data_IF_305137732975
#
_entry.id   IF_305137732975
#
_cell.length_a   1.000
_cell.length_b   1.000
_cell.length_c   1.000
_cell.angle_alpha   90.00
_cell.angle_beta   90.00
_cell.angle_gamma   90.00
#
_symmetry.space_group_name_H-M   'P 1'
#
loop_
_entity.id
_entity.type
_entity.pdbx_description
1 polymer ?
#
# COMPACT_ATOMS: atom_id res chain seq x y z
N UNK A 1 -46.50 -44.39 -14.38
CA UNK A 1 -45.93 -42.99 -14.28
C UNK A 1 -45.33 -42.84 -13.55
N UNK A 2 -44.00 -42.45 -13.62
CA UNK A 2 -42.92 -41.96 -12.71
C UNK A 2 -43.06 -41.02 -12.28
N UNK A 3 -42.94 -40.96 -10.57
CA UNK A 3 -43.79 -39.96 -9.86
C UNK A 3 -42.16 -38.69 -9.73
N UNK A 4 -42.98 -37.91 -9.58
CA UNK A 4 -41.88 -36.98 -10.28
C UNK A 4 -40.89 -36.89 -8.84
N UNK A 5 -40.71 -37.53 -8.13
CA UNK A 5 -39.49 -37.57 -7.11
C UNK A 5 -38.20 -38.71 -7.62
N UNK A 6 -38.59 -39.71 -8.27
CA UNK A 6 -37.78 -40.47 -9.38
C UNK A 6 -37.11 -39.47 -10.49
N UNK A 7 -37.98 -39.01 -11.10
CA UNK A 7 -37.74 -37.94 -11.98
C UNK A 7 -36.27 -37.02 -11.74
N UNK A 8 -36.50 -36.58 -10.45
CA UNK A 8 -35.84 -35.61 -9.73
C UNK A 8 -34.43 -36.19 -9.58
N UNK A 9 -34.35 -37.49 -9.11
CA UNK A 9 -33.49 -38.52 -8.62
C UNK A 9 -32.69 -38.80 -10.17
N UNK A 10 -33.36 -39.21 -11.09
CA UNK A 10 -32.55 -39.42 -11.97
C UNK A 10 -32.27 -38.31 -13.29
N UNK A 11 -32.67 -36.61 -12.89
CA UNK A 11 -31.68 -35.98 -13.37
C UNK A 11 -30.60 -35.49 -12.53
N UNK A 12 -30.70 -35.24 -11.31
CA UNK A 12 -29.02 -34.95 -10.33
C UNK A 12 -28.17 -36.21 -10.57
N UNK A 13 -28.45 -37.60 -10.70
CA UNK A 13 -27.68 -38.22 -11.39
C UNK A 13 -26.97 -38.40 -12.14
N UNK A 14 -28.02 -37.96 -13.63
CA UNK A 14 -27.46 -37.43 -15.02
C UNK A 14 -26.18 -36.59 -14.84
N UNK A 15 -26.68 -35.30 -14.02
CA UNK A 15 -26.14 -33.78 -13.77
C UNK A 15 -24.77 -34.03 -12.71
N UNK A 16 -24.62 -35.52 -12.03
CA UNK A 16 -22.99 -36.10 -11.17
C UNK A 16 -22.46 -36.70 -12.60
N UNK A 17 -23.13 -37.59 -13.17
CA UNK A 17 -22.43 -38.72 -14.25
C UNK A 17 -21.73 -37.30 -15.08
N UNK A 18 -22.20 -36.53 -15.39
CA UNK A 18 -21.69 -35.00 -16.51
C UNK A 18 -20.76 -34.45 -16.18
N UNK A 19 -20.49 -34.05 -14.42
CA UNK A 19 -19.66 -33.46 -13.86
C UNK A 19 -18.32 -34.27 -13.60
N UNK A 20 -18.93 -35.43 -13.65
CA UNK A 20 -17.57 -36.68 -13.65
C UNK A 20 -16.67 -36.88 -14.83
N UNK A 21 -17.39 -36.52 -16.24
CA UNK A 21 -16.80 -36.75 -17.29
C UNK A 21 -16.04 -35.61 -17.83
N UNK A 22 -16.28 -34.18 -17.35
CA UNK A 22 -15.51 -32.63 -17.19
C UNK A 22 -13.96 -33.26 -17.06
N UNK A 23 -13.34 -34.12 -16.00
CA UNK A 23 -12.33 -34.32 -15.82
C UNK A 23 -11.21 -35.65 -15.76
N UNK A 24 -10.79 -35.70 -17.71
CA UNK A 24 -10.11 -36.40 -18.71
C UNK A 24 -8.78 -36.15 -18.06
N UNK A 25 -8.65 -36.14 -16.84
CA UNK A 25 -7.22 -35.91 -16.93
C UNK A 25 -6.40 -37.87 -17.12
N UNK A 26 -6.13 -38.32 -18.22
CA UNK A 26 -5.85 -39.52 -18.47
C UNK A 26 -4.72 -40.29 -17.93
N UNK A 27 -3.41 -39.23 -17.72
CA UNK A 27 -2.20 -39.71 -16.65
C UNK A 27 -1.86 -38.75 -16.17
N UNK A 28 -1.70 -38.93 -14.62
CA UNK A 28 -0.92 -37.61 -14.26
C UNK A 28 0.47 -38.71 -13.83
N UNK A 29 1.42 -37.85 -14.40
CA UNK A 29 3.18 -38.81 -13.81
C UNK A 29 3.52 -37.65 -12.90
N UNK A 30 4.33 -38.50 -11.64
CA UNK A 30 4.69 -37.40 -11.05
C UNK A 30 5.99 -38.39 -10.39
N UNK A 31 6.88 -37.44 -11.15
CA UNK A 31 8.47 -38.05 -10.42
C UNK A 31 9.12 -37.09 -9.16
N UNK A 32 9.78 -37.42 -8.57
CA UNK A 32 10.71 -36.96 -7.72
C UNK A 32 11.53 -36.46 -8.58
N UNK A 33 11.68 -34.89 -8.53
CA UNK A 33 13.24 -34.40 -9.07
C UNK A 33 14.37 -34.15 -7.95
N UNK A 34 15.30 -34.59 -7.78
CA UNK A 34 16.42 -34.12 -6.64
C UNK A 34 16.88 -32.61 -7.22
N UNK A 35 16.35 -31.61 -6.68
CA UNK A 35 17.45 -30.52 -6.74
C UNK A 35 19.05 -30.88 -6.33
N UNK A 36 19.80 -30.37 -7.38
CA UNK A 36 21.23 -30.69 -6.97
C UNK A 36 21.96 -29.53 -8.29
N UNK A 37 23.11 -29.53 -7.77
CA UNK A 37 23.87 -28.86 -8.64
C UNK A 37 24.26 -28.65 -10.04
N UNK A 38 23.33 -30.18 -10.57
CA UNK A 38 23.38 -30.70 -12.13
C UNK A 38 22.48 -29.60 -12.63
N UNK A 39 21.85 -28.74 -11.84
CA UNK A 39 20.72 -27.90 -12.41
C UNK A 39 21.08 -26.73 -13.07
N UNK A 40 22.36 -26.51 -12.40
CA UNK A 40 23.04 -25.51 -12.49
C UNK A 40 23.90 -24.98 -13.51
N UNK A 41 24.23 -26.68 -14.18
CA UNK A 41 24.75 -27.15 -14.94
C UNK A 41 24.04 -27.07 -16.50
N UNK A 42 23.30 -27.00 -16.83
CA UNK A 42 22.26 -26.77 -17.75
C UNK A 42 22.43 -25.39 -18.50
N UNK A 43 22.42 -24.16 -17.89
CA UNK A 43 22.56 -22.57 -17.95
C UNK A 43 23.59 -23.07 -18.20
N UNK A 44 25.35 -23.25 -18.24
CA UNK A 44 26.37 -23.40 -18.45
C UNK A 44 26.65 -24.58 -19.70
N UNK A 45 25.42 -24.94 -20.10
CA UNK A 45 26.02 -25.92 -21.10
C UNK A 45 25.49 -25.70 -22.42
N UNK A 46 25.14 -24.45 -22.78
CA UNK A 46 25.19 -23.52 -24.05
C UNK A 46 23.31 -24.12 -24.84
N UNK A 47 22.95 -24.64 -23.83
CA UNK A 47 21.18 -24.94 -24.45
C UNK A 47 20.55 -24.14 -23.93
N UNK A 48 20.13 -23.25 -24.54
CA UNK A 48 18.57 -21.82 -24.10
C UNK A 48 17.69 -22.34 -24.27
N UNK A 49 17.00 -23.02 -23.11
CA UNK A 49 16.02 -23.39 -22.92
C UNK A 49 14.61 -22.11 -23.41
N UNK A 50 13.60 -22.14 -24.00
CA UNK A 50 12.68 -21.43 -24.16
C UNK A 50 12.54 -20.42 -22.53
N UNK A 51 12.57 -20.77 -21.46
CA UNK A 51 12.28 -20.15 -20.34
C UNK A 51 13.80 -19.21 -20.39
N UNK A 52 15.06 -19.72 -20.31
CA UNK A 52 16.35 -19.00 -20.64
C UNK A 52 16.02 -17.50 -21.48
N UNK A 53 15.52 -17.86 -22.50
CA UNK A 53 14.93 -16.69 -23.79
C UNK A 53 14.18 -15.75 -23.00
N UNK A 54 13.36 -16.51 -22.39
CA UNK A 54 12.40 -15.14 -21.55
C UNK A 54 13.27 -14.29 -20.79
N UNK A 55 13.90 -15.20 -19.42
CA UNK A 55 14.70 -14.48 -18.64
C UNK A 55 15.29 -13.69 -19.12
N UNK A 56 16.56 -13.95 -20.11
CA UNK A 56 17.53 -12.74 -20.69
C UNK A 56 16.76 -12.11 -21.31
N UNK A 57 15.18 -11.82 -22.18
CA UNK A 57 14.96 -11.03 -22.84
C UNK A 57 14.59 -9.40 -21.28
N UNK A 58 14.02 -10.16 -20.57
CA UNK A 58 13.64 -9.06 -19.75
C UNK A 58 14.95 -8.51 -18.55
N UNK A 59 16.21 -9.49 -18.42
CA UNK A 59 16.90 -9.61 -17.38
C UNK A 59 17.51 -7.99 -17.23
N UNK A 60 17.73 -7.31 -18.51
CA UNK A 60 18.15 -5.90 -18.59
C UNK A 60 16.86 -4.66 -17.55
N UNK A 61 15.56 -5.15 -17.83
CA UNK A 61 15.06 -4.35 -17.49
C UNK A 61 14.62 -4.66 -15.42
N UNK A 62 14.87 -5.84 -15.25
CA UNK A 62 14.73 -6.23 -14.23
C UNK A 62 15.91 -6.04 -13.33
N UNK A 63 17.24 -5.74 -13.99
CA UNK A 63 18.72 -5.25 -13.40
C UNK A 63 18.56 -3.77 -12.81
N UNK A 64 17.62 -2.75 -13.82
CA UNK A 64 17.43 -1.64 -13.83
C UNK A 64 17.05 -1.41 -12.28
N UNK A 65 15.97 -2.34 -11.81
CA UNK A 65 15.29 -1.97 -10.49
C UNK A 65 16.27 -2.65 -9.66
N UNK A 66 17.16 -3.26 -9.66
CA UNK A 66 18.02 -3.41 -8.28
C UNK A 66 19.22 -2.41 -8.15
N UNK A 67 19.03 -1.28 -8.88
CA UNK A 67 19.81 -0.58 -8.54
C UNK A 67 19.49 0.51 -7.16
N UNK A 68 20.57 -0.02 -6.54
CA UNK A 68 20.68 1.21 -4.90
C UNK A 68 20.10 2.43 -4.72
N UNK A 69 19.10 3.05 -4.41
CA UNK A 69 18.70 4.60 -4.24
C UNK A 69 19.38 5.12 -3.07
N UNK A 70 19.24 4.29 -2.15
CA UNK A 70 19.81 4.63 -0.89
C UNK A 70 19.93 3.95 0.03
N UNK A 71 20.07 4.29 1.17
CA UNK A 71 20.11 3.68 2.76
C UNK A 71 19.06 3.35 3.88
N UNK A 72 18.84 2.18 4.53
CA UNK A 72 17.97 2.71 5.46
C UNK A 72 18.90 2.24 6.89
N UNK A 73 19.01 3.47 7.66
CA UNK A 73 19.82 3.84 9.06
C UNK A 73 19.00 2.33 9.78
N UNK A 74 18.53 1.79 10.03
CA UNK A 74 18.13 0.80 11.06
C UNK A 74 16.72 -0.03 9.83
N UNK A 75 16.45 -0.89 10.73
CA UNK A 75 15.11 -1.92 10.48
C UNK A 75 13.70 -1.10 10.32
N UNK A 76 12.88 -0.88 9.44
CA UNK A 76 11.75 -0.04 9.42
C UNK A 76 10.46 -0.77 8.97
N UNK A 77 9.61 -1.19 10.63
CA UNK A 77 8.93 -2.17 10.67
C UNK A 77 7.26 -1.18 9.91
N UNK A 78 6.48 -2.13 9.68
CA UNK A 78 5.15 -1.34 9.10
C UNK A 78 3.69 -1.67 9.77
N UNK A 79 3.49 -1.65 10.67
CA UNK A 79 2.45 -1.91 11.65
C UNK A 79 1.28 -0.40 12.26
N UNK A 80 0.27 -0.93 12.52
CA UNK A 80 -1.07 -0.35 12.89
C UNK A 80 -0.76 0.04 14.88
N UNK A 81 -0.61 1.26 15.73
CA UNK A 81 -0.95 2.73 14.71
C UNK A 81 -0.15 3.12 14.37
N UNK A 82 1.15 3.58 14.51
CA UNK A 82 2.10 3.98 14.29
C UNK A 82 3.16 3.08 14.05
N UNK A 83 4.62 3.57 13.13
CA UNK A 83 5.71 3.02 12.99
C UNK A 83 6.06 3.67 11.66
N UNK A 84 7.82 3.12 12.28
CA UNK A 84 8.52 4.00 11.41
C UNK A 84 8.58 3.70 9.50
N UNK A 85 8.03 2.98 9.44
CA UNK A 85 8.04 2.63 7.42
C UNK A 85 6.39 3.59 7.50
N UNK A 86 5.54 3.44 7.57
CA UNK A 86 4.31 3.94 7.81
C UNK A 86 4.11 5.60 8.18
N UNK A 87 5.39 6.08 9.19
CA UNK A 87 5.42 7.80 9.13
C UNK A 87 6.56 8.58 8.34
N UNK A 88 7.44 7.31 8.06
CA UNK A 88 8.04 7.30 6.67
C UNK A 88 7.20 7.87 5.21
N UNK A 89 6.20 6.82 5.03
CA UNK A 89 5.84 6.93 3.43
C UNK A 89 4.44 8.13 4.18
N UNK A 90 3.94 8.64 4.83
CA UNK A 90 2.74 9.22 4.79
C UNK A 90 2.90 10.82 5.47
N UNK A 91 4.53 11.12 6.28
CA UNK A 91 5.23 11.96 6.42
C UNK A 91 5.85 12.22 4.81
N UNK A 92 6.45 11.79 3.40
CA UNK A 92 6.84 11.88 2.32
C UNK A 92 5.42 12.28 1.52
N UNK A 93 4.45 11.80 1.50
CA UNK A 93 3.30 12.12 0.80
C UNK A 93 2.50 13.78 1.26
N UNK A 94 3.10 14.00 2.59
CA UNK A 94 3.04 15.52 3.26
C UNK A 94 3.65 16.11 2.46
N UNK A 95 4.87 15.91 2.68
CA UNK A 95 6.04 16.81 2.28
C UNK A 95 5.79 17.05 0.76
N UNK A 96 5.90 15.71 -0.23
CA UNK A 96 5.49 16.34 -1.21
C UNK A 96 4.49 17.01 -1.59
N UNK A 97 3.06 17.01 -1.19
CA UNK A 97 2.46 17.93 -1.70
C UNK A 97 2.15 18.97 -0.86
N UNK A 98 2.88 19.59 -0.20
CA UNK A 98 3.26 20.76 0.48
C UNK A 98 3.98 21.65 -0.86
N UNK A 99 5.30 20.72 -0.97
CA UNK A 99 6.12 20.91 -2.46
C UNK A 99 5.62 21.33 -3.66
N UNK A 100 4.39 20.22 -4.00
CA UNK A 100 3.86 20.20 -5.32
C UNK A 100 3.00 21.34 -5.28
N UNK A 101 2.03 21.83 -4.29
CA UNK A 101 0.93 23.06 -3.96
C UNK A 101 1.94 24.18 -4.66
N UNK A 102 3.14 24.57 -4.26
CA UNK A 102 4.31 25.61 -4.28
C UNK A 102 4.76 25.87 -5.25
N UNK A 103 4.67 24.65 -6.46
CA UNK A 103 5.59 24.06 -7.54
C UNK A 103 4.08 24.88 -8.35
N UNK A 104 3.19 24.90 -8.07
CA UNK A 104 1.55 25.37 -8.81
C UNK A 104 1.91 26.88 -8.32
N UNK A 105 2.25 27.06 -7.72
CA UNK A 105 2.24 28.66 -7.17
C UNK A 105 1.06 29.01 -6.07
N UNK A 106 0.57 27.98 -5.74
CA UNK A 106 -0.33 28.15 -4.71
C UNK A 106 0.45 28.26 -3.27
N UNK A 107 0.03 29.47 -2.91
CA UNK A 107 0.18 29.28 -1.38
C UNK A 107 -0.61 28.84 -0.39
N UNK A 108 -0.67 27.44 0.11
CA UNK A 108 -1.08 26.86 0.43
C UNK A 108 -0.28 25.62 1.31
N UNK A 109 -0.71 25.25 2.44
CA UNK A 109 0.30 23.80 2.79
C UNK A 109 -0.77 22.93 3.21
N UNK A 110 -0.47 22.13 3.22
CA UNK A 110 -1.14 20.46 3.78
C UNK A 110 -1.57 20.11 5.38
N UNK A 111 -2.67 20.27 5.95
CA UNK A 111 -2.37 20.43 7.34
C UNK A 111 -2.44 18.85 8.14
N UNK A 112 -2.83 18.34 6.96
CA UNK A 112 -2.65 16.73 7.22
C UNK A 112 -2.08 15.99 5.76
N UNK A 113 -1.69 14.78 6.34
CA UNK A 113 -1.70 13.27 5.25
C UNK A 113 -2.00 12.50 5.90
N UNK A 114 -2.76 11.47 5.00
CA UNK A 114 -3.38 9.96 5.38
C UNK A 114 -2.97 8.88 4.54
N UNK A 115 -2.51 7.68 4.65
CA UNK A 115 -2.47 6.66 3.81
C UNK A 115 -2.71 5.52 4.82
N UNK A 116 -3.06 4.26 3.72
CA UNK A 116 -3.70 3.09 4.10
C UNK A 116 -2.03 2.06 4.60
N UNK A 117 -2.26 1.35 5.99
CA UNK A 117 -1.55 0.08 5.64
C UNK A 117 -1.49 -0.84 4.93
N UNK A 118 -2.48 -1.08 4.14
CA UNK A 118 -2.55 -1.86 3.24
C UNK A 118 -2.46 -1.51 1.81
N UNK A 119 -1.68 -0.64 1.85
CA UNK A 119 -1.09 0.26 0.22
C UNK A 119 0.47 -0.20 0.76
N UNK A 120 0.70 -0.46 1.94
CA UNK A 120 2.60 -0.71 2.51
C UNK A 120 2.60 -2.61 2.92
N UNK A 121 3.45 -2.97 1.04
CA UNK A 121 2.70 -4.57 1.34
C UNK A 121 3.95 -4.84 1.94
N UNK A 122 5.16 -4.37 2.11
CA UNK A 122 6.45 -5.20 3.05
C UNK A 122 5.65 -5.08 4.53
N UNK A 123 5.96 -5.90 5.02
CA UNK A 123 6.18 -5.46 6.68
C UNK A 123 7.51 -4.89 7.33
N UNK A 124 8.20 -4.94 6.58
CA UNK A 124 9.60 -4.05 7.33
C UNK A 124 10.45 -3.74 5.85
N UNK A 125 11.21 -2.46 5.52
CA UNK A 125 12.37 -2.41 5.01
C UNK A 125 13.53 -2.74 6.12
N UNK A 126 14.31 -3.81 5.57
CA UNK A 126 15.73 -4.11 6.03
C UNK A 126 16.88 -2.99 6.22
N UNK A 127 17.91 -2.66 7.42
CA UNK A 127 18.65 -1.99 7.69
C UNK A 127 19.33 -2.06 6.60
N UNK A 128 20.00 -1.44 5.55
CA UNK A 128 21.02 -1.04 4.41
C UNK A 128 20.64 -1.23 3.38
N UNK A 129 21.23 -1.30 1.88
CA UNK A 129 20.61 -0.82 0.96
C UNK A 129 19.22 -1.32 0.43
N UNK A 130 18.90 0.26 -0.06
CA UNK A 130 17.44 0.41 -0.36
C UNK A 130 17.20 0.01 -2.34
N UNK A 131 16.71 -0.71 -2.99
CA UNK A 131 16.62 -0.63 -4.40
C UNK A 131 15.07 -0.43 -4.83
N UNK A 132 14.97 0.09 -6.03
CA UNK A 132 13.90 0.63 -6.51
C UNK A 132 13.10 -0.70 -6.67
N UNK A 133 13.29 -2.14 -6.60
CA UNK A 133 12.47 -2.89 -6.43
C UNK A 133 12.06 -3.40 -5.53
N UNK A 134 12.51 -2.52 -4.15
CA UNK A 134 12.30 -2.79 -2.76
C UNK A 134 11.12 -1.80 -2.99
N UNK A 135 10.95 -0.63 -2.87
CA UNK A 135 10.22 0.23 -3.55
C UNK A 135 9.13 -0.03 -3.99
N UNK A 136 9.24 -0.79 -5.12
CA UNK A 136 8.01 -1.14 -5.92
C UNK A 136 7.62 -2.22 -5.51
N UNK A 137 8.01 -3.54 -4.24
CA UNK A 137 7.86 -3.99 -3.70
C UNK A 137 6.44 -3.70 -2.67
N UNK A 138 7.16 -2.77 -2.01
CA UNK A 138 6.63 -2.14 -0.91
C UNK A 138 5.35 -1.52 -1.44
N UNK A 139 5.25 -0.69 -2.26
CA UNK A 139 4.11 0.11 -2.83
C UNK A 139 3.17 -0.31 -4.24
N UNK A 140 3.27 -1.55 -4.53
CA UNK A 140 3.10 -2.10 -5.68
C UNK A 140 1.60 -1.78 -6.62
N UNK A 141 0.96 -0.72 -5.88
CA UNK A 141 -0.38 -0.08 -6.49
C UNK A 141 0.30 0.93 -7.68
N UNK A 142 -0.86 1.38 -8.55
CA UNK A 142 -0.74 2.61 -9.17
C UNK A 142 -1.16 3.91 -8.45
N UNK A 143 -1.56 3.87 -7.04
CA UNK A 143 -1.99 4.51 -6.67
C UNK A 143 -1.53 5.95 -6.46
N UNK A 144 -1.90 7.34 -7.32
CA UNK A 144 -2.03 8.90 -7.36
C UNK A 144 -1.66 9.59 -5.92
N UNK A 145 -0.96 10.49 -5.78
CA UNK A 145 -1.26 11.25 -4.45
C UNK A 145 -2.38 12.47 -5.17
N UNK A 146 -3.39 12.94 -4.21
CA UNK A 146 -4.15 13.82 -4.21
C UNK A 146 -4.41 14.42 -2.84
N UNK A 147 -4.65 15.90 -3.01
CA UNK A 147 -4.95 17.14 -2.19
C UNK A 147 -6.62 16.98 -2.09
N UNK A 148 -7.34 16.68 -0.62
CA UNK A 148 -8.60 16.95 -0.45
C UNK A 148 -8.78 18.09 0.39
N UNK A 149 -9.96 19.26 -0.10
CA UNK A 149 -10.43 19.97 0.63
C UNK A 149 -11.34 19.13 1.61
N UNK A 150 -11.21 19.31 2.51
CA UNK A 150 -11.89 18.25 3.90
C UNK A 150 -12.43 19.10 4.23
N UNK A 151 -14.13 19.25 4.79
CA UNK A 151 -14.86 20.19 5.93
C UNK A 151 -14.28 19.10 7.02
N UNK A 152 -13.83 19.64 8.14
CA UNK A 152 -13.45 19.52 9.29
C UNK A 152 -14.47 18.39 10.17
N UNK A 153 -15.87 18.35 9.88
CA UNK A 153 -16.90 17.24 10.25
C UNK A 153 -16.75 15.77 9.86
N UNK A 154 -15.84 16.00 8.48
CA UNK A 154 -15.82 14.61 7.76
C UNK A 154 -14.71 14.23 8.10
N UNK A 155 -13.63 14.58 8.63
CA UNK A 155 -12.20 14.38 9.09
C UNK A 155 -12.89 13.79 10.45
N UNK A 156 -13.59 14.08 10.98
CA UNK A 156 -14.23 13.85 12.83
C UNK A 156 -14.79 12.47 12.69
N UNK A 157 -15.52 12.56 11.38
CA UNK A 157 -16.28 11.02 10.81
C UNK A 157 -15.20 9.79 10.71
N UNK A 158 -14.12 10.32 9.75
CA UNK A 158 -13.43 9.56 9.84
C UNK A 158 -12.83 8.88 10.94
N UNK A 159 -11.93 10.21 11.77
CA UNK A 159 -11.46 9.43 12.75
C UNK A 159 -12.45 8.48 13.94
N UNK A 160 -13.57 8.95 14.20
CA UNK A 160 -14.71 8.07 14.77
C UNK A 160 -14.82 6.78 14.45
N UNK A 161 -14.82 6.65 13.01
CA UNK A 161 -14.66 5.77 12.23
C UNK A 161 -13.73 4.40 12.65
N UNK A 162 -12.25 5.11 12.55
CA UNK A 162 -11.06 4.17 12.37
C UNK A 162 -11.20 3.99 14.54
N UNK A 163 -11.87 4.80 15.93
CA UNK A 163 -12.01 4.90 16.73
C UNK A 163 -12.70 3.42 16.77
N UNK A 164 -13.98 3.39 16.57
CA UNK A 164 -15.31 1.90 16.26
C UNK A 164 -14.71 1.26 16.12
N UNK A 165 -13.38 1.29 14.80
CA UNK A 165 -13.10 -0.40 14.00
C UNK A 165 -11.58 -0.46 15.17
N UNK A 166 -11.13 0.24 16.16
CA UNK A 166 -9.80 -0.48 16.78
C UNK A 166 -8.72 0.05 15.78
N UNK A 167 -8.98 0.69 14.58
CA UNK A 167 -7.54 0.42 13.61
C UNK A 167 -7.72 1.76 13.23
N UNK A 168 -6.43 2.51 13.31
CA UNK A 168 -6.29 3.90 12.52
C UNK A 168 -5.60 3.65 11.26
N UNK A 169 -5.45 4.07 10.22
CA UNK A 169 -4.38 4.24 8.99
C UNK A 169 -3.35 5.18 9.38
N UNK A 170 -2.21 5.64 8.33
CA UNK A 170 -0.91 5.94 8.93
C UNK A 170 -1.48 7.59 9.06
N UNK A 171 -1.16 8.68 9.38
CA UNK A 171 -1.32 10.12 9.62
C UNK A 171 -0.46 10.32 10.05
N UNK A 172 -0.20 11.79 9.42
CA UNK A 172 0.95 12.49 8.93
C UNK A 172 0.72 14.42 9.93
N UNK A 173 0.79 15.13 10.57
CA UNK A 173 0.59 16.56 10.63
C UNK A 173 -0.34 16.00 12.09
N UNK A 174 -0.63 15.64 12.83
CA UNK A 174 -1.42 15.27 13.53
C UNK A 174 -1.23 14.99 14.76
N UNK A 175 -1.70 14.34 15.75
CA UNK A 175 -2.10 14.44 17.95
C UNK A 175 -3.26 13.34 17.39
N UNK A 176 -3.23 12.13 17.62
CA UNK A 176 -4.58 11.37 17.68
C UNK A 176 -4.75 10.39 19.08
N UNK A 177 -5.72 10.30 20.34
CA UNK A 177 -5.31 9.52 21.13
C UNK A 177 -7.14 8.70 21.15
N UNK A 178 -7.34 7.52 20.99
CA UNK A 178 -8.01 7.16 21.27
C UNK A 178 -8.18 5.99 22.41
N UNK A 179 -9.02 6.11 22.84
CA UNK A 179 -9.50 5.56 24.64
C UNK A 179 -10.87 4.80 23.99
N UNK A 180 -10.77 3.74 24.55
CA UNK A 180 -12.34 2.45 24.37
C UNK A 180 -13.10 2.66 23.31
N UNK A 181 -12.19 2.66 22.31
CA UNK A 181 -13.17 3.21 20.97
C UNK A 181 -13.65 3.95 20.60
N UNK A 182 -12.87 5.47 21.90
CA UNK A 182 -13.64 6.56 21.20
C UNK A 182 -12.49 7.98 21.34
N UNK A 183 -12.74 8.49 20.24
CA UNK A 183 -11.62 9.97 19.93
C UNK A 183 -11.90 10.62 21.40
N UNK A 184 -10.60 10.44 22.03
CA UNK A 184 -10.59 11.28 23.38
C UNK A 184 -10.01 12.81 22.74
N UNK A 185 -8.81 12.74 22.08
CA UNK A 185 -8.16 14.09 21.78
C UNK A 185 -7.90 13.62 19.74
N UNK A 186 -7.74 15.07 19.61
CA UNK A 186 -7.07 14.89 18.18
C UNK A 186 -6.72 16.78 18.09
N UNK A 187 -5.80 16.88 17.50
CA UNK A 187 -5.02 18.16 16.69
C UNK A 187 -4.58 17.89 15.24
N UNK A 188 -4.63 18.79 14.96
CA UNK A 188 -4.26 19.14 13.33
C UNK A 188 -3.04 20.51 13.89
N UNK A 189 -1.89 20.31 13.33
CA UNK A 189 -0.43 20.95 13.58
C UNK A 189 -0.86 21.83 14.95
N UNK A 190 -1.48 21.08 16.19
CA UNK A 190 -1.03 21.34 17.53
C UNK A 190 -2.50 22.19 18.11
N UNK A 191 -3.65 22.52 17.17
CA UNK A 191 -4.76 22.72 16.92
C UNK A 191 -5.94 22.18 17.57
N UNK A 192 -6.98 22.24 18.53
CA UNK A 192 -7.94 21.19 18.06
C UNK A 192 -9.02 21.56 16.34
N UNK A 193 -9.63 20.32 16.03
CA UNK A 193 -10.39 20.01 14.79
C UNK A 193 -11.04 20.81 15.09
N UNK A 194 -11.68 21.62 14.09
CA UNK A 194 -12.79 23.13 13.78
C UNK A 194 -13.60 22.10 12.80
N UNK A 195 -15.05 21.71 12.92
CA UNK A 195 -15.86 21.22 12.15
C UNK A 195 -16.41 21.72 11.13
N UNK A 196 -16.07 22.83 10.66
CA UNK A 196 -16.83 23.85 9.67
C UNK A 196 -15.39 24.76 9.00
N UNK A 197 -14.11 24.36 9.29
CA UNK A 197 -13.09 24.39 8.96
C UNK A 197 -12.77 23.70 7.72
N UNK A 198 -12.22 24.07 6.43
CA UNK A 198 -11.63 23.41 5.31
C UNK A 198 -9.69 22.80 5.54
N UNK A 199 -9.79 21.60 5.62
CA UNK A 199 -8.56 21.03 5.86
C UNK A 199 -7.43 20.80 4.81
N UNK A 200 -6.57 21.00 4.29
CA UNK A 200 -5.96 20.63 2.92
C UNK A 200 -5.64 18.94 3.29
N UNK A 201 -6.08 18.07 3.14
CA UNK A 201 -5.92 16.90 3.68
C UNK A 201 -5.13 15.76 2.09
N UNK A 202 -3.13 16.11 2.34
CA UNK A 202 -2.97 14.82 1.39
C UNK A 202 -3.42 13.41 1.46
N UNK A 203 -3.41 11.93 0.46
CA UNK A 203 -3.97 11.20 0.11
C UNK A 203 -3.64 10.60 -0.96
N UNK A 204 -3.99 9.02 -0.95
CA UNK A 204 -3.70 8.65 -2.28
C UNK A 204 -5.32 8.68 -2.72
N UNK A 205 -5.65 8.32 -4.53
CA UNK A 205 -7.06 7.92 -4.74
C UNK A 205 -7.76 7.45 -4.44
N UNK A 206 -6.94 6.20 -4.65
CA UNK A 206 -8.13 5.01 -3.57
C UNK A 206 -8.88 5.45 -2.48
N UNK A 207 -7.78 6.16 -1.62
CA UNK A 207 -8.63 6.53 -0.29
C UNK A 207 -9.76 7.89 -0.45
N UNK A 208 -9.25 8.29 -1.29
CA UNK A 208 -10.29 9.81 -1.59
C UNK A 208 -11.31 9.13 -2.39
N UNK A 209 -11.53 7.75 -3.20
CA UNK A 209 -12.78 6.76 -3.58
C UNK A 209 -13.11 6.66 -2.81
N UNK A 210 -13.12 6.55 -1.03
CA UNK A 210 -13.62 5.46 -0.50
C UNK A 210 -12.82 4.16 -0.13
N UNK A 211 -11.81 3.88 -0.42
CA UNK A 211 -10.63 2.64 -0.28
C UNK A 211 -10.50 2.49 0.85
N UNK A 212 -10.39 1.05 1.84
CA UNK A 212 -10.60 0.70 3.09
C UNK A 212 -11.52 1.20 4.08
N UNK A 213 -12.59 1.51 3.31
CA UNK A 213 -14.30 2.01 4.24
C UNK A 213 -13.56 3.56 4.34
N UNK A 214 -12.71 4.15 4.42
CA UNK A 214 -12.99 5.73 4.61
C UNK A 214 -13.52 6.63 3.50
N UNK A 215 -15.29 5.99 3.53
CA UNK A 215 -16.05 6.87 2.69
C UNK A 215 -16.16 8.51 3.32
N UNK A 216 -15.52 9.00 4.42
CA UNK A 216 -15.93 10.25 4.33
C UNK A 216 -14.35 11.28 3.99
N UNK A 217 -13.79 10.72 2.62
CA UNK A 217 -13.01 11.23 1.85
C UNK A 217 -13.71 11.35 0.58
N UNK A 218 -15.27 10.88 0.22
CA UNK A 218 -15.84 10.94 -0.60
C UNK A 218 -16.77 12.64 -0.36
N UNK A 219 -16.85 13.12 0.75
CA UNK A 219 -17.39 14.28 0.98
C UNK A 219 -16.15 15.20 1.00
N UNK A 220 -15.09 15.50 0.31
CA UNK A 220 -14.34 17.00 -0.32
C UNK A 220 -15.48 17.78 -0.95
N UNK A 221 -14.74 18.83 -0.53
CA UNK A 221 -15.30 19.92 -1.20
C UNK A 221 -14.24 20.20 -2.66
N UNK A 222 -13.25 20.15 -2.13
CA UNK A 222 -12.34 20.33 -4.10
C UNK A 222 -11.44 18.87 -3.92
N UNK A 223 -11.01 18.41 -4.71
CA UNK A 223 -9.96 17.59 -4.85
C UNK A 223 -8.59 18.14 -6.42
N UNK A 224 -7.61 18.13 -5.81
CA UNK A 224 -6.78 18.56 -6.58
C UNK A 224 -5.48 17.19 -6.46
N UNK A 225 -5.60 16.11 -7.80
CA UNK A 225 -4.95 15.23 -8.86
C UNK A 225 -3.62 15.51 -9.04
N UNK A 226 -2.40 15.25 -8.21
CA UNK A 226 -0.78 15.61 -8.90
C UNK A 226 -0.42 14.89 -9.74
N UNK A 227 -0.92 13.71 -9.91
CA UNK A 227 -0.67 12.52 -11.66
C UNK A 227 0.93 11.93 -11.22
N UNK A 228 1.23 12.22 -9.68
CA UNK A 228 2.17 11.46 -9.30
C UNK A 228 1.86 10.23 -8.61
N UNK A 229 2.68 8.89 -8.61
CA UNK A 229 2.31 7.64 -7.85
C UNK A 229 2.94 7.66 -7.31
N UNK A 230 2.21 7.18 -6.06
CA UNK A 230 3.30 7.18 -4.67
C UNK A 230 4.64 6.39 -4.83
N UNK A 231 4.70 5.35 -5.35
CA UNK A 231 6.06 4.35 -5.77
C UNK A 231 7.31 5.37 -6.23
N UNK A 232 6.59 6.20 -7.19
CA UNK A 232 7.27 7.23 -8.13
C UNK A 232 7.59 8.29 -6.61
N UNK A 233 7.47 8.96 -5.76
CA UNK A 233 7.18 10.26 -5.17
C UNK A 233 8.63 9.21 -4.07
N UNK A 234 8.25 8.12 -3.63
CA UNK A 234 9.10 7.44 -2.82
C UNK A 234 10.24 7.46 -3.04
N UNK A 235 10.60 6.90 -4.62
CA UNK A 235 11.54 6.62 -4.97
C UNK A 235 12.72 8.23 -5.12
N UNK A 236 11.99 9.51 -5.37
CA UNK A 236 12.71 10.46 -5.32
C UNK A 236 12.72 10.99 -4.20
N UNK A 237 12.59 10.50 -2.87
CA UNK A 237 12.34 11.23 -1.13
C UNK A 237 13.43 10.55 -1.25
N UNK A 238 13.66 9.07 -1.38
CA UNK A 238 14.74 8.45 -0.63
C UNK A 238 16.31 8.97 -1.74
N UNK A 239 16.15 8.94 -2.77
CA UNK A 239 16.91 9.90 -3.84
C UNK A 239 17.93 11.10 -3.73
N UNK A 240 16.54 11.72 -2.99
CA UNK A 240 16.91 13.29 -2.32
C UNK A 240 17.72 13.14 -1.09
N UNK A 241 17.26 12.38 -0.19
CA UNK A 241 17.89 12.26 0.88
C UNK A 241 19.50 11.51 0.38
N UNK A 242 19.65 10.58 0.14
CA UNK A 242 20.85 10.07 -0.72
C UNK A 242 21.88 11.15 -1.15
N UNK A 243 21.09 12.00 -2.03
CA UNK A 243 22.00 13.30 -2.53
C UNK A 243 22.59 14.00 -1.06
N UNK A 244 21.33 14.37 -0.57
CA UNK A 244 22.08 15.11 0.77
C UNK A 244 22.91 14.07 1.66
N UNK A 245 23.51 13.31 1.77
CA UNK A 245 24.16 12.38 2.26
C UNK A 245 23.37 11.70 3.46
N UNK A 246 22.36 11.72 3.40
CA UNK A 246 21.82 11.05 5.06
C UNK A 246 20.79 10.14 4.38
N UNK A 247 20.49 8.64 5.58
CA UNK A 247 19.70 7.53 5.79
C UNK A 247 18.39 8.03 5.47
N UNK A 248 17.60 6.96 5.64
CA UNK A 248 16.55 6.53 5.67
C UNK A 248 16.13 6.32 6.95
N UNK A 249 15.85 7.73 8.04
CA UNK A 249 15.71 6.82 9.30
C UNK A 249 14.83 8.04 9.94
N UNK A 250 13.18 7.16 9.64
CA UNK A 250 11.91 8.12 10.16
C UNK A 250 12.11 7.46 11.91
N UNK A 251 11.05 7.94 12.69
CA UNK A 251 10.83 8.14 14.14
C UNK A 251 9.36 7.12 13.97
N UNK A 252 9.59 6.57 15.21
CA UNK A 252 7.98 6.87 16.11
C UNK A 252 7.90 8.23 16.93
N UNK A 253 7.17 8.95 16.94
CA UNK A 253 7.23 10.21 17.67
C UNK A 253 5.77 10.29 18.82
N UNK A 254 4.92 9.30 18.54
CA UNK A 254 4.05 9.07 19.70
C UNK A 254 2.34 9.79 19.27
N UNK A 255 2.40 10.06 17.22
CA UNK A 255 1.64 11.04 16.96
C UNK A 255 -0.09 10.71 17.22
N UNK A 256 0.07 8.86 17.26
CA UNK A 256 -1.37 7.98 17.50
C UNK A 256 -0.94 7.33 18.52
N UNK A 257 -1.95 7.17 19.64
CA UNK A 257 -1.91 6.50 20.38
C UNK A 257 -3.45 5.94 20.78
N UNK A 258 -3.20 4.38 20.89
CA UNK A 258 -4.30 3.70 21.09
C UNK A 258 -4.83 2.89 22.84
N UNK A 259 -5.80 2.93 23.54
CA UNK A 259 -5.51 2.53 24.49
C UNK A 259 -7.12 1.56 24.85
N UNK A 260 -7.00 0.59 24.78
CA UNK A 260 -8.09 -0.37 25.23
C UNK A 260 -9.17 0.16 26.18
#
# INVERSE_FOLDING_TARGET
>A
MLTIKKLIIIAIAILFAISSAAQNIKKAEWSKVKMDSSWESLAEQGKESKSTKIINKYKPAVDELNVVIGEAAKDLPAHSPESELSNFAVDAIREFADKWLSQQGIEAKTDMAVTNFGGIRLSNFPKGDITIAQVMACFPFDNRIVILDMPGKYIRQMLQAFARRGRVEALSGVELYIKANKVERFRIAGEPLKDDKIYKVATIDFLANGGDNVYSFKNAVGMTNTNVQIKDMIIDKIKALTAEGKKVDPKVDGRVKIEK
#
